data_IF_868678024409
#
_entry.id   IF_868678024409
#
_cell.length_a   1.000
_cell.length_b   1.000
_cell.length_c   1.000
_cell.angle_alpha   90.00
_cell.angle_beta   90.00
_cell.angle_gamma   90.00
#
_symmetry.space_group_name_H-M   'P 1'
#
loop_
_entity.id
_entity.type
_entity.pdbx_description
1 polymer ?
#
# COMPACT_ATOMS: atom_id res chain seq x y z
N UNK A 1 2.08 24.41 20.32
CA UNK A 1 2.01 22.95 21.03
C UNK A 1 1.10 22.15 19.93
N UNK A 2 1.56 20.94 19.33
CA UNK A 2 1.09 20.26 18.52
C UNK A 2 0.49 18.79 19.69
N UNK A 3 -0.94 18.78 18.69
CA UNK A 3 -1.67 17.30 19.13
C UNK A 3 -1.45 16.07 18.97
N UNK A 4 -0.37 15.71 18.10
CA UNK A 4 -0.14 14.55 18.02
C UNK A 4 1.59 14.86 17.48
N UNK A 5 2.13 13.53 18.13
CA UNK A 5 3.34 13.29 17.94
C UNK A 5 3.87 12.24 17.02
N UNK A 6 4.99 12.08 16.26
CA UNK A 6 5.34 10.58 15.64
C UNK A 6 5.06 9.63 16.30
N UNK A 7 5.98 8.91 18.26
CA UNK A 7 5.67 7.93 18.48
C UNK A 7 3.61 8.12 18.90
N UNK A 8 2.65 8.50 18.54
CA UNK A 8 1.67 8.82 18.96
C UNK A 8 0.98 7.61 17.37
N UNK A 9 2.00 7.48 16.29
CA UNK A 9 1.54 6.66 15.29
C UNK A 9 1.88 4.97 15.54
N UNK A 10 1.00 4.14 15.29
CA UNK A 10 1.15 2.72 15.24
C UNK A 10 2.19 2.31 14.71
N UNK A 11 1.88 2.56 13.57
CA UNK A 11 2.84 1.66 12.39
C UNK A 11 2.61 2.49 10.82
N UNK A 12 3.78 1.90 10.07
CA UNK A 12 3.20 2.24 8.44
C UNK A 12 2.50 0.99 8.13
N UNK A 13 1.94 0.87 6.87
CA UNK A 13 1.28 0.02 6.47
C UNK A 13 1.80 -1.11 6.11
N UNK A 14 2.95 -1.23 5.70
CA UNK A 14 3.87 -2.93 5.10
C UNK A 14 4.05 -3.22 6.75
N UNK A 15 4.21 -2.73 7.66
CA UNK A 15 4.69 -3.20 9.40
C UNK A 15 3.65 -3.85 9.31
N UNK A 16 2.35 -3.96 9.18
CA UNK A 16 1.25 -4.10 9.13
C UNK A 16 0.52 -5.40 8.59
N UNK A 17 1.28 -5.43 7.36
CA UNK A 17 0.88 -6.50 6.43
C UNK A 17 2.06 -7.96 6.44
N UNK A 18 2.87 -7.16 6.81
CA UNK A 18 4.33 -8.34 6.90
C UNK A 18 4.14 -8.63 8.56
N UNK A 19 2.89 -8.52 9.45
CA UNK A 19 3.34 -8.85 11.24
C UNK A 19 4.16 -8.74 11.74
N UNK A 20 4.99 -7.50 11.42
CA UNK A 20 5.95 -7.05 12.40
C UNK A 20 5.39 -5.93 13.39
N UNK A 21 3.82 -5.74 13.04
CA UNK A 21 3.28 -4.77 13.96
C UNK A 21 1.55 -5.15 13.85
N UNK A 22 1.09 -5.37 15.12
CA UNK A 22 -0.67 -5.55 15.23
C UNK A 22 -1.30 -4.66 14.26
N UNK A 23 -2.05 -4.95 13.56
CA UNK A 23 -3.19 -4.19 13.04
C UNK A 23 -4.47 -4.18 14.17
N UNK A 24 -5.85 -3.48 13.64
CA UNK A 24 -6.94 -3.53 14.76
C UNK A 24 -6.99 -4.84 15.85
N UNK A 25 -7.05 -4.37 16.87
CA UNK A 25 -6.94 -5.08 18.14
C UNK A 25 -8.57 -5.59 18.54
N UNK A 26 -9.44 -4.40 18.46
CA UNK A 26 -10.79 -4.91 19.03
C UNK A 26 -11.85 -3.83 18.13
N UNK A 27 -12.84 -4.58 17.95
CA UNK A 27 -14.14 -3.63 17.57
C UNK A 27 -14.64 -2.18 17.83
N UNK A 28 -14.29 -1.93 19.08
CA UNK A 28 -14.20 -0.60 19.80
C UNK A 28 -13.15 0.27 19.35
N UNK A 29 -12.12 -0.05 18.63
CA UNK A 29 -11.22 1.23 18.70
C UNK A 29 -10.98 1.52 17.38
N UNK A 30 -11.35 2.71 16.91
CA UNK A 30 -11.31 3.75 16.04
C UNK A 30 -9.78 3.85 14.94
N UNK A 31 -9.59 3.57 14.08
CA UNK A 31 -8.27 3.34 13.58
C UNK A 31 -8.56 4.81 12.23
N UNK A 32 -6.97 5.04 11.97
CA UNK A 32 -6.95 6.55 10.91
C UNK A 32 -5.82 5.49 10.23
N UNK A 33 -6.19 5.34 8.68
CA UNK A 33 -5.05 5.10 7.84
C UNK A 33 -4.87 6.25 6.71
N UNK A 34 -4.12 6.88 6.73
CA UNK A 34 -3.64 7.73 6.29
C UNK A 34 -2.43 7.86 5.18
N UNK A 35 -2.43 8.38 3.78
CA UNK A 35 -1.42 7.82 2.79
C UNK A 35 -1.37 9.15 1.98
N UNK A 36 -0.36 9.40 1.28
CA UNK A 36 0.19 10.07 0.60
C UNK A 36 0.09 9.98 -0.61
N UNK A 37 0.55 8.51 -0.84
CA UNK A 37 0.75 8.02 -2.14
C UNK A 37 1.86 7.37 -2.06
N UNK A 38 2.36 6.43 -2.66
CA UNK A 38 3.42 5.63 -2.75
C UNK A 38 4.02 4.73 -4.24
N UNK A 39 4.94 5.42 -5.15
CA UNK A 39 5.67 5.13 -6.10
C UNK A 39 5.56 3.44 -6.34
N UNK A 40 5.86 2.83 -5.18
CA UNK A 40 6.40 1.29 -5.30
C UNK A 40 5.05 0.62 -5.43
N UNK A 41 3.88 1.10 -4.88
CA UNK A 41 2.49 0.63 -5.07
C UNK A 41 2.20 0.44 -6.45
N UNK A 42 2.42 1.80 -7.24
CA UNK A 42 2.31 1.87 -8.26
C UNK A 42 3.10 1.24 -9.66
N UNK A 43 4.66 0.75 -9.38
CA UNK A 43 4.95 -0.42 -10.42
C UNK A 43 4.65 -1.92 -9.84
N UNK A 44 4.40 -1.69 -8.74
CA UNK A 44 3.91 -3.13 -8.45
C UNK A 44 2.79 -3.71 -9.03
N UNK A 45 1.82 -2.60 -9.07
CA UNK A 45 0.85 -3.31 -9.98
C UNK A 45 0.77 -2.99 -11.44
N UNK A 46 1.46 -1.61 -12.12
CA UNK A 46 1.78 -1.91 -13.43
C UNK A 46 2.46 -3.25 -14.16
N UNK A 47 3.40 -3.49 -13.32
CA UNK A 47 3.95 -5.03 -13.05
C UNK A 47 2.87 -6.20 -13.11
N UNK A 48 2.29 -6.13 -12.54
CA UNK A 48 1.15 -7.16 -12.33
C UNK A 48 0.35 -7.32 -13.54
N UNK A 49 -0.09 -6.03 -13.68
CA UNK A 49 -1.52 -6.04 -15.08
C UNK A 49 -0.79 -5.94 -16.38
N UNK A 50 0.72 -5.63 -16.69
CA UNK A 50 1.66 -5.68 -17.92
C UNK A 50 1.87 -7.12 -18.14
N UNK A 51 1.99 -8.21 -17.00
CA UNK A 51 2.09 -9.77 -16.91
C UNK A 51 0.80 -10.45 -17.01
N UNK A 52 -0.27 -10.07 -16.47
CA UNK A 52 -1.52 -10.44 -17.42
C UNK A 52 -2.02 -9.88 -18.45
N UNK A 53 -1.74 -8.95 -18.92
CA UNK A 53 -1.69 -8.37 -20.20
C UNK A 53 -1.42 -9.57 -21.22
N UNK A 54 0.26 -10.06 -20.87
CA UNK A 54 0.79 -10.56 -21.68
C UNK A 54 0.14 -12.15 -21.96
N UNK A 55 -0.37 -12.78 -20.23
CA UNK A 55 -0.89 -13.56 -20.49
C UNK A 55 -2.48 -13.93 -21.42
N UNK A 56 -3.04 -12.93 -21.50
CA UNK A 56 -4.34 -12.56 -21.87
C UNK A 56 -4.13 -12.53 -23.41
N UNK A 57 -2.84 -11.94 -24.24
CA UNK A 57 -2.70 -11.53 -25.40
C UNK A 57 -3.25 -9.91 -25.58
N UNK A 58 -3.27 -9.62 -24.81
CA UNK A 58 -4.06 -7.89 -25.18
C UNK A 58 -2.89 -7.07 -24.54
N UNK A 59 -3.12 -5.77 -25.29
CA UNK A 59 -2.01 -4.66 -25.60
C UNK A 59 -1.53 -4.84 -26.91
N UNK A 60 -0.47 -3.92 -26.88
CA UNK A 60 -0.09 -3.86 -28.37
C UNK A 60 1.46 -3.25 -28.32
N UNK A 61 2.44 -3.72 -28.89
CA UNK A 61 3.55 -3.35 -28.78
C UNK A 61 4.12 -2.60 -29.86
N UNK A 62 5.11 -1.21 -29.45
CA UNK A 62 5.14 -0.15 -30.09
C UNK A 62 6.84 -0.08 -30.11
N UNK A 63 7.24 0.66 -31.49
CA UNK A 63 8.79 0.79 -31.80
C UNK A 63 9.20 2.29 -31.17
N UNK A 64 9.99 2.42 -30.37
CA UNK A 64 10.62 3.42 -29.26
C UNK A 64 11.28 4.12 -30.67
#
# INVERSE_FOLDING_TARGET
KGLIRREDIQGELGEIVSRIKPGRKSPEEITYFKSVGNAVQDISIARAIFQKAKECGTGREIEI
#
